data_IF_726008391780
#
_entry.id   IF_726008391780
#
_cell.length_a   1.000
_cell.length_b   1.000
_cell.length_c   1.000
_cell.angle_alpha   90.00
_cell.angle_beta   90.00
_cell.angle_gamma   90.00
#
_symmetry.space_group_name_H-M   'P 1'
#
loop_
_entity.id
_entity.type
_entity.pdbx_description
1 polymer ?
#
# COMPACT_ATOMS: atom_id res chain seq x y z
N UNK A 1 1.39 -3.28 -14.98
CA UNK A 1 1.11 -3.62 -15.95
C UNK A 1 -0.12 -2.20 -15.58
N UNK A 2 0.02 -1.61 -16.79
CA UNK A 2 -1.86 -0.77 -16.78
C UNK A 2 -2.25 -1.25 -18.24
N UNK A 3 -3.55 -0.97 -18.10
CA UNK A 3 -4.05 -1.71 -19.83
C UNK A 3 -5.08 -0.09 -19.91
N UNK A 4 -5.67 -0.32 -21.05
CA UNK A 4 -6.40 0.33 -21.89
C UNK A 4 -7.94 -0.62 -21.45
N UNK A 5 -8.62 0.26 -20.69
CA UNK A 5 -9.96 -0.69 -20.73
C UNK A 5 -11.34 -0.19 -20.79
N UNK A 6 -10.92 1.41 -22.52
CA UNK A 6 -12.33 1.98 -22.29
C UNK A 6 -13.51 1.04 -22.80
N UNK A 7 -12.98 0.41 -23.67
CA UNK A 7 -14.16 -0.76 -24.22
C UNK A 7 -14.96 -1.50 -23.58
N UNK A 8 -14.73 -1.92 -22.20
CA UNK A 8 -15.31 -2.44 -21.29
C UNK A 8 -16.43 -2.21 -21.05
N UNK A 9 -17.13 -0.77 -20.81
CA UNK A 9 -18.13 0.07 -21.06
C UNK A 9 -18.97 -0.21 -22.19
N UNK A 10 -18.23 -0.37 -23.49
CA UNK A 10 -19.19 -0.85 -24.45
C UNK A 10 -19.77 -2.42 -24.47
N UNK A 11 -19.02 -2.88 -24.30
CA UNK A 11 -19.23 -4.26 -23.61
C UNK A 11 -20.52 -4.42 -22.67
N UNK A 12 -20.52 -3.44 -21.16
CA UNK A 12 -21.10 -3.44 -20.37
C UNK A 12 -22.69 -2.88 -20.99
N UNK A 13 -22.94 -1.48 -21.97
CA UNK A 13 -23.74 -1.71 -22.33
C UNK A 13 -24.62 -2.51 -23.62
N UNK A 14 -23.61 -3.82 -23.83
CA UNK A 14 -24.47 -4.02 -24.84
C UNK A 14 -24.06 -3.56 -26.35
N UNK A 15 -23.36 -2.18 -25.92
CA UNK A 15 -23.00 -1.98 -27.63
C UNK A 15 -21.68 -2.44 -28.19
N UNK A 16 -21.02 -3.35 -27.82
CA UNK A 16 -19.79 -4.12 -28.39
C UNK A 16 -19.86 -5.60 -27.55
N UNK A 17 -19.88 -6.60 -28.52
CA UNK A 17 -19.30 -8.46 -27.73
C UNK A 17 -18.76 -8.52 -27.24
N UNK A 18 -17.74 -8.30 -27.16
CA UNK A 18 -16.44 -8.92 -26.78
C UNK A 18 -15.58 -7.33 -27.11
N UNK A 19 -14.50 -6.81 -26.17
CA UNK A 19 -13.09 -6.06 -26.17
C UNK A 19 -12.01 -6.72 -25.33
N UNK A 20 -10.87 -6.60 -26.06
CA UNK A 20 -9.83 -7.05 -25.31
C UNK A 20 -8.60 -5.91 -24.53
N UNK A 21 -9.11 -5.85 -23.79
CA UNK A 21 -7.66 -4.44 -23.25
C UNK A 21 -6.54 -4.60 -23.72
N UNK A 22 -5.88 -3.16 -23.85
CA UNK A 22 -4.86 -3.44 -25.04
C UNK A 22 -3.67 -2.85 -23.31
N UNK A 23 -2.38 -3.81 -23.38
CA UNK A 23 -1.23 -2.71 -22.62
C UNK A 23 -0.88 -1.69 -23.18
N UNK A 24 -1.09 -0.62 -22.12
CA UNK A 24 -0.47 0.69 -22.34
C UNK A 24 0.95 0.63 -21.95
N UNK A 25 1.32 0.34 -20.76
CA UNK A 25 2.95 0.37 -20.04
C UNK A 25 2.94 -0.67 -18.87
N UNK A 26 4.04 -1.53 -18.70
CA UNK A 26 4.48 -1.45 -17.58
C UNK A 26 5.94 -1.57 -17.03
N UNK A 27 5.89 -1.46 -15.88
CA UNK A 27 7.25 -1.24 -14.55
C UNK A 27 7.30 -2.80 -14.39
N UNK A 28 8.28 -3.12 -14.08
CA UNK A 28 9.05 -3.88 -13.34
C UNK A 28 9.71 -4.08 -11.82
N UNK A 29 9.78 -4.59 -11.07
CA UNK A 29 10.78 -4.26 -9.71
C UNK A 29 11.32 -5.83 -9.71
N UNK A 30 11.63 -6.38 -10.31
CA UNK A 30 11.82 -7.95 -10.18
C UNK A 30 12.65 -8.45 -10.95
N UNK A 31 14.09 -8.39 -11.37
CA UNK A 31 14.82 -8.77 -10.32
C UNK A 31 14.97 -6.79 -9.97
N UNK A 32 15.80 -6.18 -8.86
CA UNK A 32 16.53 -7.27 -7.78
C UNK A 32 15.71 -7.47 -6.61
N UNK A 33 14.57 -6.94 -6.16
CA UNK A 33 13.89 -7.44 -5.07
C UNK A 33 13.06 -8.52 -5.33
N UNK A 34 12.82 -9.25 -4.44
CA UNK A 34 12.14 -10.55 -4.08
C UNK A 34 10.59 -10.27 -4.95
N UNK A 35 9.79 -11.28 -5.69
CA UNK A 35 8.75 -10.55 -6.07
C UNK A 35 7.64 -11.10 -5.05
N UNK A 36 6.52 -10.24 -5.37
CA UNK A 36 5.13 -10.65 -5.12
C UNK A 36 4.17 -9.78 -4.90
N UNK A 37 4.28 -8.19 -6.25
CA UNK A 37 3.41 -7.31 -5.74
C UNK A 37 2.29 -7.66 -5.69
N UNK A 38 1.47 -7.10 -5.11
CA UNK A 38 0.17 -7.55 -4.15
C UNK A 38 -1.09 -6.43 -4.69
N UNK A 39 -0.97 -5.18 -3.91
CA UNK A 39 -1.96 -4.13 -3.60
C UNK A 39 -1.25 -2.98 -4.95
N UNK A 40 -2.06 -2.30 -5.93
CA UNK A 40 -1.88 -1.12 -6.51
C UNK A 40 -3.27 -0.13 -6.13
N UNK A 41 -2.68 0.96 -5.98
CA UNK A 41 -3.69 1.91 -5.79
C UNK A 41 -3.24 3.04 -6.25
N UNK A 42 -4.19 3.70 -7.40
CA UNK A 42 -4.00 5.15 -7.71
C UNK A 42 -4.03 6.52 -6.86
N UNK A 43 -3.29 7.27 -7.15
CA UNK A 43 -4.01 8.57 -6.84
C UNK A 43 -4.21 9.61 -7.87
N UNK A 44 -5.59 9.58 -8.40
CA UNK A 44 -5.63 10.00 -9.89
C UNK A 44 -5.71 11.72 -10.00
N UNK A 45 -5.84 12.23 -8.85
CA UNK A 45 -5.54 13.83 -8.97
C UNK A 45 -4.27 14.02 -8.97
N UNK A 46 -3.31 13.30 -8.43
CA UNK A 46 -1.70 12.94 -8.51
C UNK A 46 -1.16 12.52 -10.04
N UNK A 47 -1.95 11.69 -10.83
CA UNK A 47 -1.16 10.80 -11.55
C UNK A 47 0.03 10.12 -11.16
N UNK A 48 0.13 9.67 -9.46
CA UNK A 48 0.70 8.72 -9.15
C UNK A 48 0.18 7.50 -8.42
N UNK A 49 0.55 6.26 -7.85
CA UNK A 49 0.03 5.67 -7.48
C UNK A 49 1.38 4.68 -6.38
N UNK A 50 0.99 4.19 -5.52
CA UNK A 50 1.00 3.13 -4.76
C UNK A 50 0.69 1.68 -5.05
N UNK A 51 2.41 1.22 -4.71
CA UNK A 51 2.07 -0.12 -5.19
C UNK A 51 2.86 -0.77 -3.19
N UNK A 52 2.37 -2.11 -3.30
CA UNK A 52 2.82 -2.51 -2.17
C UNK A 52 3.51 -4.62 -2.45
N UNK A 53 4.27 -4.72 -1.71
CA UNK A 53 4.70 -6.26 -2.28
C UNK A 53 3.71 -7.24 -1.13
N UNK A 54 3.80 -8.55 -0.99
CA UNK A 54 3.42 -9.03 -0.16
C UNK A 54 4.79 -9.97 0.56
N UNK A 55 4.42 -10.26 1.96
CA UNK A 55 5.52 -11.06 2.38
C UNK A 55 5.39 -12.47 2.33
N UNK A 56 5.27 -13.12 2.17
CA UNK A 56 5.04 -14.91 2.30
C UNK A 56 5.87 -15.43 2.86
N UNK A 57 6.65 -15.25 3.57
CA UNK A 57 7.67 -16.04 3.91
C UNK A 57 8.03 -15.61 5.66
N UNK A 58 7.83 -16.47 6.78
CA UNK A 58 7.87 -16.00 8.12
C UNK A 58 9.47 -15.84 8.62
N UNK A 59 10.07 -14.75 9.50
CA UNK A 59 11.13 -14.65 9.79
C UNK A 59 11.92 -13.94 8.44
N UNK A 60 11.42 -13.09 7.41
CA UNK A 60 11.98 -12.31 6.69
C UNK A 60 12.54 -12.91 5.46
N UNK A 61 12.09 -14.32 5.54
CA UNK A 61 13.15 -15.24 4.27
C UNK A 61 13.03 -14.27 3.20
N UNK A 62 12.12 -13.70 3.14
CA UNK A 62 11.99 -13.64 1.37
C UNK A 62 11.51 -11.89 1.34
N UNK A 63 12.41 -11.08 2.50
CA UNK A 63 12.34 -9.94 2.70
C UNK A 63 13.23 -9.07 1.51
N UNK A 64 13.28 -7.98 1.15
CA UNK A 64 12.69 -6.57 1.54
C UNK A 64 10.81 -7.30 1.20
N UNK A 65 10.16 -6.70 1.41
CA UNK A 65 8.68 -6.38 1.28
C UNK A 65 8.46 -4.84 1.43
N UNK A 66 8.26 -4.24 -0.07
CA UNK A 66 8.11 -2.54 0.35
C UNK A 66 6.87 -2.41 0.14
N UNK A 67 6.60 -1.03 0.21
CA UNK A 67 5.45 -0.31 -0.13
C UNK A 67 6.15 0.51 -1.31
N UNK A 68 6.02 0.95 -2.57
CA UNK A 68 6.67 1.70 -3.17
C UNK A 68 5.68 2.85 -3.91
N UNK A 69 6.48 3.82 -4.24
CA UNK A 69 5.56 5.13 -4.82
C UNK A 69 6.00 5.13 -6.41
N UNK A 70 5.15 4.77 -7.59
CA UNK A 70 5.21 5.28 -9.04
C UNK A 70 4.56 6.59 -9.34
N UNK A 71 5.67 6.87 -10.71
CA UNK A 71 4.91 8.00 -11.48
C UNK A 71 3.85 7.27 -12.41
N UNK A 72 3.00 7.37 -12.76
CA UNK A 72 1.93 7.72 -13.70
C UNK A 72 1.65 8.55 -14.21
N UNK A 73 2.08 9.74 -14.62
CA UNK A 73 1.36 10.87 -15.34
C UNK A 73 2.01 10.06 -17.11
N UNK A 74 2.76 9.31 -17.23
CA UNK A 74 2.60 8.52 -18.86
C UNK A 74 2.79 7.28 -18.29
N UNK A 75 1.18 7.10 -18.76
CA UNK A 75 0.68 5.67 -18.47
C UNK A 75 2.01 4.33 -19.27
N UNK A 76 2.10 4.89 -20.56
CA UNK A 76 3.09 4.08 -21.68
C UNK A 76 4.36 3.94 -20.95
N UNK A 77 4.99 4.33 -19.86
CA UNK A 77 6.35 4.67 -19.07
C UNK A 77 6.10 4.90 -17.64
N UNK A 78 5.87 4.17 -16.80
CA UNK A 78 5.39 4.08 -15.48
C UNK A 78 7.01 3.93 -14.90
N UNK A 79 6.85 4.95 -13.70
CA UNK A 79 7.94 4.86 -13.23
C UNK A 79 8.33 4.69 -11.66
N UNK A 80 9.51 3.87 -11.22
CA UNK A 80 9.21 3.97 -9.82
C UNK A 80 10.38 4.83 -9.26
N UNK A 81 9.38 5.81 -8.24
CA UNK A 81 10.04 7.37 -8.13
C UNK A 81 10.50 7.14 -6.49
N UNK A 82 9.90 6.27 -5.59
CA UNK A 82 10.36 6.32 -3.89
C UNK A 82 9.94 5.01 -3.61
N UNK A 83 10.55 4.36 -2.09
CA UNK A 83 10.00 3.50 -1.63
C UNK A 83 9.99 4.01 0.02
N UNK A 84 8.92 3.53 0.69
CA UNK A 84 8.71 3.61 1.97
C UNK A 84 10.19 3.17 2.60
N UNK A 85 9.92 4.22 4.48
CA UNK A 85 11.16 3.82 4.58
C UNK A 85 11.47 2.90 5.92
N UNK A 86 12.28 2.01 5.66
CA UNK A 86 12.73 0.76 6.65
C UNK A 86 13.37 1.50 8.12
N UNK A 87 12.38 1.05 9.05
CA UNK A 87 13.18 1.40 10.54
C UNK A 87 14.13 0.72 10.74
N UNK A 88 15.20 1.46 11.91
CA UNK A 88 16.32 0.86 12.24
C UNK A 88 15.70 -0.73 13.02
N UNK A 89 14.10 -0.86 13.61
CA UNK A 89 14.09 -1.70 14.44
C UNK A 89 13.56 -2.90 13.75
N UNK A 90 13.36 -2.36 12.34
CA UNK A 90 12.35 -3.96 11.98
C UNK A 90 13.51 -4.97 11.44
N UNK A 91 14.65 -5.00 11.66
CA UNK A 91 15.51 -6.11 12.14
C UNK A 91 15.14 -7.23 13.30
N UNK A 92 14.79 -6.70 14.28
CA UNK A 92 14.02 -7.06 15.71
C UNK A 92 12.70 -7.80 15.26
N UNK A 93 11.99 -7.15 14.31
CA UNK A 93 10.80 -7.79 13.89
C UNK A 93 10.67 -9.22 13.06
N UNK A 94 11.78 -9.40 12.24
CA UNK A 94 12.46 -10.54 11.14
C UNK A 94 12.34 -11.84 12.35
N UNK A 95 12.77 -11.43 13.56
CA UNK A 95 12.93 -12.64 14.78
C UNK A 95 11.92 -12.78 15.67
N UNK A 96 11.20 -11.98 15.56
CA UNK A 96 9.88 -11.92 16.78
C UNK A 96 8.76 -13.10 16.26
N UNK A 97 8.77 -13.76 14.72
CA UNK A 97 7.94 -14.72 14.70
C UNK A 97 6.66 -13.97 13.76
N UNK A 98 6.64 -15.06 13.04
CA UNK A 98 5.43 -14.69 11.84
C UNK A 98 6.09 -14.02 10.53
N UNK A 99 5.12 -13.15 9.68
CA UNK A 99 5.65 -12.05 8.70
C UNK A 99 6.06 -10.81 8.98
N UNK A 100 6.80 -10.22 8.44
CA UNK A 100 6.82 -8.74 8.58
C UNK A 100 7.25 -8.31 7.05
N UNK A 101 6.44 -7.07 6.48
CA UNK A 101 6.37 -6.49 5.32
C UNK A 101 5.13 -5.93 5.08
N UNK A 102 5.14 -5.17 3.91
CA UNK A 102 4.29 -4.77 3.50
C UNK A 102 2.78 -5.64 3.22
N UNK A 103 1.68 -5.58 2.89
CA UNK A 103 0.87 -6.42 2.41
C UNK A 103 -0.36 -5.87 1.73
N UNK A 104 -1.33 -5.32 2.34
CA UNK A 104 -2.50 -4.59 1.17
C UNK A 104 -2.20 -2.99 2.11
N UNK A 105 -2.86 -2.40 0.86
CA UNK A 105 -2.94 -1.02 1.14
C UNK A 105 -4.30 -0.59 1.22
N UNK A 106 -4.69 0.78 1.62
CA UNK A 106 -6.00 0.95 2.08
C UNK A 106 -6.92 1.30 0.13
N UNK A 107 -7.80 0.60 0.34
CA UNK A 107 -8.50 0.96 -1.24
C UNK A 107 -8.98 2.31 -1.15
N UNK A 108 -7.89 2.86 -2.36
CA UNK A 108 -8.69 4.44 -2.92
C UNK A 108 -10.11 4.32 -3.77
N UNK A 109 -10.38 3.08 -3.86
CA UNK A 109 -11.83 3.53 -4.85
C UNK A 109 -12.72 4.17 -4.34
N UNK A 110 -13.96 5.41 -5.58
CA UNK A 110 -15.19 5.45 -5.15
C UNK A 110 -16.35 4.29 -4.07
N UNK A 111 -16.58 5.08 -3.20
CA UNK A 111 -18.12 4.46 -2.43
C UNK A 111 -17.55 5.05 -1.19
N UNK A 112 -18.98 4.30 -0.65
CA UNK A 112 -19.81 4.88 0.62
C UNK A 112 -18.72 5.08 1.76
N UNK A 113 -17.67 3.87 1.51
CA UNK A 113 -17.37 3.24 2.89
C UNK A 113 -15.56 3.40 2.90
N UNK A 114 -14.92 4.08 1.80
CA UNK A 114 -13.46 4.35 2.31
C UNK A 114 -13.11 5.85 1.77
N UNK A 115 -12.47 6.59 2.42
CA UNK A 115 -12.28 7.54 2.27
C UNK A 115 -10.78 7.66 1.07
N UNK A 116 -10.95 8.82 1.01
CA UNK A 116 -10.11 9.29 -0.79
C UNK A 116 -8.89 9.73 0.31
N UNK A 117 -7.92 9.01 0.07
CA UNK A 117 -6.74 9.39 0.18
C UNK A 117 -6.04 9.27 -0.83
N UNK A 118 -5.16 11.31 -1.05
CA UNK A 118 -4.65 11.55 -2.40
C UNK A 118 -2.95 12.12 -2.56
N UNK A 119 -2.74 12.04 -1.16
CA UNK A 119 -1.23 12.14 -0.92
C UNK A 119 -0.74 11.24 0.46
N UNK A 120 -1.83 10.56 1.09
CA UNK A 120 -1.56 9.72 2.32
C UNK A 120 -1.85 7.82 1.44
N UNK A 121 -1.51 6.85 2.49
CA UNK A 121 -2.09 5.16 2.25
C UNK A 121 -1.41 4.60 3.58
N UNK A 122 -2.70 4.05 4.32
CA UNK A 122 -2.66 3.45 5.17
C UNK A 122 -2.14 1.66 4.62
N UNK A 123 -1.35 0.89 5.35
CA UNK A 123 -0.62 -0.52 4.86
C UNK A 123 -0.57 -1.06 6.21
N UNK A 124 -1.16 -2.67 5.86
CA UNK A 124 -1.20 -3.56 6.58
C UNK A 124 0.58 -3.88 6.41
N UNK A 125 1.26 -4.53 7.48
CA UNK A 125 2.75 -4.67 7.59
C UNK A 125 2.46 -5.90 8.43
N UNK A 126 1.81 -7.02 8.55
CA UNK A 126 2.06 -8.13 9.05
C UNK A 126 2.10 -7.84 10.83
N UNK A 127 3.49 -8.34 11.22
CA UNK A 127 4.08 -8.34 13.18
C UNK A 127 4.33 -6.70 12.77
N UNK A 128 4.78 -5.97 11.98
CA UNK A 128 5.04 -4.50 11.82
C UNK A 128 3.70 -3.27 11.89
N UNK A 129 2.72 -4.20 11.77
CA UNK A 129 1.17 -3.46 12.55
C UNK A 129 0.67 -2.79 11.30
N UNK A 130 0.08 -1.30 11.88
CA UNK A 130 -0.52 -0.69 10.60
C UNK A 130 0.13 0.45 10.04
N UNK A 131 0.90 0.66 9.41
CA UNK A 131 1.87 2.04 8.78
C UNK A 131 1.29 2.90 7.68
N UNK A 132 1.36 4.21 8.00
CA UNK A 132 0.72 5.26 7.32
C UNK A 132 2.04 6.15 6.57
N UNK A 133 1.75 5.95 5.11
CA UNK A 133 2.62 6.68 4.55
C UNK A 133 2.07 7.77 3.57
N UNK A 134 2.84 8.94 3.41
CA UNK A 134 2.80 10.32 2.68
C UNK A 134 3.84 10.22 1.50
N UNK A 135 3.04 10.56 0.35
CA UNK A 135 4.19 11.20 -0.60
C UNK A 135 4.21 12.63 -0.81
N UNK A 136 5.18 13.33 -0.43
CA UNK A 136 5.65 14.69 0.03
C UNK A 136 6.64 14.72 -1.05
N UNK A 137 5.42 16.79 -1.73
CA UNK A 137 6.78 17.07 -2.83
C UNK A 137 7.94 17.70 -2.15
N UNK A 138 8.93 17.84 -3.52
CA UNK A 138 10.72 17.54 -3.11
C UNK A 138 10.42 19.39 -2.79
N UNK A 139 11.69 19.46 -1.65
CA UNK A 139 11.32 21.10 -1.22
C UNK A 139 11.74 21.50 -2.65
N UNK A 140 10.83 22.95 -2.01
CA UNK A 140 11.13 23.82 -3.49
C UNK A 140 12.71 24.32 -3.50
N UNK A 141 12.96 24.62 -4.99
CA UNK A 141 13.89 24.38 -5.58
C UNK A 141 15.17 23.51 -6.57
N UNK A 142 14.35 22.72 -6.76
CA UNK A 142 14.52 21.65 -7.59
C UNK A 142 13.17 21.73 -8.82
N UNK A 143 13.28 21.85 -9.62
CA UNK A 143 12.12 21.96 -10.62
C UNK A 143 12.08 20.33 -10.95
N UNK A 144 10.86 19.95 -10.97
CA UNK A 144 10.38 18.67 -11.58
C UNK A 144 11.23 17.27 -10.45
N UNK A 145 10.94 17.81 -9.54
CA UNK A 145 11.92 16.93 -8.43
C UNK A 145 10.85 15.75 -7.76
N UNK A 146 11.02 14.58 -8.37
CA UNK A 146 10.27 13.88 -7.63
C UNK A 146 9.67 13.80 -6.36
N UNK A 147 8.56 13.27 -5.92
CA UNK A 147 7.92 13.47 -4.34
C UNK A 147 8.63 12.09 -3.90
N UNK A 148 9.03 12.09 -2.52
CA UNK A 148 9.85 11.02 -1.53
C UNK A 148 8.37 10.73 -1.07
N UNK A 149 8.51 9.50 -0.05
CA UNK A 149 7.87 8.88 1.24
C UNK A 149 8.22 9.35 2.66
N UNK A 150 7.31 9.20 2.99
CA UNK A 150 7.43 10.39 4.61
C UNK A 150 6.37 8.62 5.22
N UNK A 151 6.87 8.67 6.60
CA UNK A 151 6.19 7.66 7.50
C UNK A 151 5.63 8.36 8.27
N UNK A 152 4.60 9.13 8.68
CA UNK A 152 3.88 9.96 9.52
C UNK A 152 3.10 9.41 10.57
N UNK A 153 2.98 7.61 10.76
CA UNK A 153 2.52 7.32 11.80
C UNK A 153 2.24 5.88 11.76
N UNK A 154 2.97 5.22 12.74
CA UNK A 154 2.18 3.60 12.74
C UNK A 154 1.80 3.48 14.03
N UNK A 155 0.80 1.93 14.37
CA UNK A 155 0.88 1.31 14.90
C UNK A 155 0.42 -0.33 15.57
N UNK A 156 1.59 -1.00 15.90
CA UNK A 156 1.70 -2.34 16.64
C UNK A 156 0.84 -2.75 17.75
N UNK A 157 0.17 -3.39 17.45
CA UNK A 157 -0.68 -4.22 18.65
C UNK A 157 -0.12 -4.94 19.19
N UNK A 158 0.31 -5.44 20.74
CA UNK A 158 0.48 -6.55 21.27
C UNK A 158 0.07 -8.14 20.90
N UNK A 159 0.80 -8.69 20.71
CA UNK A 159 0.48 -10.19 20.25
C UNK A 159 -0.64 -10.51 21.20
N UNK A 160 -1.81 -10.66 20.69
CA UNK A 160 -2.96 -11.67 21.68
C UNK A 160 -2.25 -12.90 21.72
N UNK A 161 -3.14 -12.85 23.52
CA UNK A 161 -2.68 -14.65 24.33
C UNK A 161 -3.24 -15.84 22.86
N UNK A 162 -2.03 -16.81 22.97
CA UNK A 162 -2.21 -17.85 22.05
C UNK A 162 -2.55 -17.80 20.53
N UNK A 163 -1.73 -16.40 20.25
CA UNK A 163 -1.57 -16.11 18.89
C UNK A 163 -0.33 -17.22 18.26
N UNK A 164 -1.02 -18.07 17.18
CA UNK A 164 0.10 -19.14 16.88
C UNK A 164 1.17 -19.00 16.10
N UNK A 165 1.39 -17.34 15.89
CA UNK A 165 2.77 -16.69 15.18
C UNK A 165 3.71 -16.47 16.53
N UNK A 166 2.88 -16.00 17.43
CA UNK A 166 3.39 -15.37 19.00
C UNK A 166 3.56 -13.73 18.33
N UNK A 167 2.96 -13.35 17.38
CA UNK A 167 3.19 -12.15 16.93
C UNK A 167 1.75 -11.50 16.45
N UNK A 168 1.38 -10.21 16.33
CA UNK A 168 -0.06 -9.48 15.45
C UNK A 168 0.66 -10.07 14.57
N UNK A 169 -0.68 -10.09 13.49
CA UNK A 169 -0.11 -10.30 12.09
C UNK A 169 -1.24 -9.29 11.26
N UNK A 170 -1.17 -7.88 11.10
CA UNK A 170 -2.20 -7.33 10.85
C UNK A 170 -2.57 -7.39 8.93
N UNK A 171 -3.34 -7.88 8.63
CA UNK A 171 -3.56 -8.47 7.14
C UNK A 171 -4.22 -7.16 6.44
N UNK A 172 -5.08 -6.41 6.51
CA UNK A 172 -5.67 -5.90 6.07
C UNK A 172 -5.66 -4.36 7.22
N UNK A 173 -6.24 -2.74 6.57
CA UNK A 173 -6.43 -1.76 7.38
C UNK A 173 -6.69 -1.20 6.47
N UNK A 174 -8.19 -0.51 6.50
CA UNK A 174 -8.84 0.68 5.69
C UNK A 174 -9.33 1.84 6.68
N UNK A 175 -9.66 2.85 5.75
CA UNK A 175 -10.01 3.91 6.45
C UNK A 175 -11.24 4.75 6.09
N UNK A 176 -12.23 4.82 6.69
CA UNK A 176 -13.59 5.63 6.78
C UNK A 176 -13.73 6.62 6.23
N UNK A 177 -14.77 7.09 5.86
CA UNK A 177 -14.91 8.59 5.64
C UNK A 177 -14.52 9.94 6.53
N UNK A 178 -15.16 8.58 8.59
CA UNK A 178 -14.79 9.51 9.65
C UNK A 178 -13.36 10.25 9.73
N UNK A 179 -12.33 9.50 8.94
CA UNK A 179 -10.69 9.20 9.34
C UNK A 179 -10.81 8.26 10.54
N UNK A 180 -11.94 7.22 10.90
CA UNK A 180 -11.02 6.04 11.56
C UNK A 180 -10.85 4.77 10.42
N UNK A 181 -9.30 4.01 11.17
CA UNK A 181 -8.86 3.24 10.80
C UNK A 181 -9.45 1.65 11.20
N UNK A 182 -9.84 0.78 10.29
CA UNK A 182 -10.19 -0.36 10.74
C UNK A 182 -9.25 -1.30 10.06
N UNK A 183 -8.64 -1.71 11.42
CA UNK A 183 -7.23 -3.44 10.75
C UNK A 183 -7.44 -4.65 11.06
N UNK A 184 -7.74 -5.79 10.90
CA UNK A 184 -7.56 -6.89 11.35
C UNK A 184 -6.56 -7.74 11.22
N UNK A 185 -6.32 -8.04 12.61
CA UNK A 185 -5.26 -9.76 12.40
C UNK A 185 -5.69 -10.77 11.75
N UNK A 186 -4.94 -11.53 10.94
CA UNK A 186 -5.48 -12.57 10.43
C UNK A 186 -5.90 -13.81 11.45
N UNK A 187 -5.06 -13.77 12.81
CA UNK A 187 -5.00 -14.67 13.78
C UNK A 187 -6.16 -14.61 14.66
N UNK A 188 -5.63 -14.03 15.94
CA UNK A 188 -6.32 -14.28 16.71
C UNK A 188 -6.98 -12.60 17.70
N UNK A 189 -6.24 -11.41 17.17
CA UNK A 189 -6.46 -10.10 17.13
C UNK A 189 -7.71 -9.41 17.22
N UNK A 190 -8.16 -10.25 16.26
CA UNK A 190 -9.55 -9.28 15.74
C UNK A 190 -9.63 -8.11 14.65
N UNK A 191 -10.07 -7.06 15.33
CA UNK A 191 -10.64 -6.27 14.60
C UNK A 191 -10.00 -5.04 15.53
N UNK A 192 -9.00 -3.91 15.03
CA UNK A 192 -8.82 -2.75 16.04
C UNK A 192 -9.20 -1.79 15.09
N UNK A 193 -9.87 -0.73 16.33
CA UNK A 193 -10.18 0.78 15.31
C UNK A 193 -9.61 1.42 16.03
N UNK A 194 -8.87 1.93 15.41
CA UNK A 194 -7.49 3.46 15.41
C UNK A 194 -7.74 4.63 15.18
N UNK A 195 -7.63 5.89 15.64
CA UNK A 195 -7.84 7.09 15.39
C UNK A 195 -6.30 7.77 15.07
N UNK A 196 -5.75 8.39 13.53
CA UNK A 196 -4.99 8.52 13.83
C UNK A 196 -4.67 10.27 14.59
N UNK A 197 -3.35 10.58 15.54
CA UNK A 197 -3.58 11.50 16.04
C UNK A 197 -2.20 12.79 15.64
N UNK A 198 -1.56 11.92 14.63
CA UNK A 198 -0.51 12.91 14.13
C UNK A 198 -1.33 14.34 13.24
N UNK A 199 0.16 15.07 13.48
CA UNK A 199 -0.22 17.01 12.79
C UNK A 199 -0.73 16.56 11.62
N UNK A 200 -0.17 16.05 10.73
CA UNK A 200 -0.21 15.75 9.15
C UNK A 200 -1.66 14.98 8.91
N UNK A 201 -3.05 15.50 8.45
CA UNK A 201 -4.30 15.02 8.26
C UNK A 201 -3.86 13.73 7.17
N UNK A 202 -4.66 13.28 7.31
CA UNK A 202 -5.09 11.68 6.27
C UNK A 202 -5.68 12.85 5.52
N UNK A 203 -5.55 12.63 3.90
CA UNK A 203 -6.32 13.40 3.07
C UNK A 203 -6.47 12.21 1.92
#
# INVERSE_FOLDING_TARGET
>A
MIFDIAGLAQVASGSARSYTPRLLGRVQFHPPYPAWTHTFQPMFKRRLAWASDEDTADNCKDAPKLVWLLDIRAETNPVIIGTAPLHADDGARCKAGGRFGAHNLHPNVPGPLYKRLENTTVASWFNGGVRLFRAVESPSGVPDAPPHVEEIGYYIPEAPPKNPSGTVQINHAIVDERGLIYANDRFTGGLYILRYTGRVPLD
#
